data_IF_967852729236
#
_entry.id   IF_967852729236
#
_cell.length_a   1.000
_cell.length_b   1.000
_cell.length_c   1.000
_cell.angle_alpha   90.00
_cell.angle_beta   90.00
_cell.angle_gamma   90.00
#
_symmetry.space_group_name_H-M   'P 1'
#
loop_
_entity.id
_entity.type
_entity.pdbx_description
1 polymer ?
#
# COMPACT_ATOMS: atom_id res chain seq x y z
N UNK A 1 -9.78 13.64 -17.83
CA UNK A 1 -8.89 12.77 -17.27
C UNK A 1 -8.83 11.47 -16.98
N UNK A 2 -10.04 10.63 -17.20
CA UNK A 2 -10.48 8.91 -17.09
C UNK A 2 -9.71 8.28 -18.45
N UNK A 3 -9.82 9.27 -20.03
CA UNK A 3 -8.82 8.73 -20.75
C UNK A 3 -7.67 8.74 -19.97
N UNK A 4 -6.50 9.55 -19.86
CA UNK A 4 -5.19 9.38 -19.24
C UNK A 4 -5.33 8.57 -18.30
N UNK A 5 -6.18 8.43 -16.92
CA UNK A 5 -6.14 7.52 -16.32
C UNK A 5 -6.09 5.79 -17.05
N UNK A 6 -7.53 5.43 -17.96
CA UNK A 6 -7.04 4.05 -18.70
C UNK A 6 -5.89 4.04 -19.33
N UNK A 7 -5.12 4.96 -20.09
CA UNK A 7 -3.93 5.01 -20.55
C UNK A 7 -2.64 4.72 -19.68
N UNK A 8 -2.88 5.10 -18.31
CA UNK A 8 -1.86 5.05 -17.63
C UNK A 8 -1.58 3.45 -16.86
N UNK A 9 -2.95 2.88 -17.07
CA UNK A 9 -3.04 1.48 -16.63
C UNK A 9 -2.38 0.66 -17.47
N UNK A 10 -2.30 1.01 -18.98
CA UNK A 10 -1.59 -0.16 -19.86
C UNK A 10 -2.48 -1.54 -19.80
N UNK A 11 -3.46 -1.42 -20.30
CA UNK A 11 -4.10 -2.65 -20.19
C UNK A 11 -3.71 -3.55 -21.37
N UNK A 12 -3.65 -4.76 -20.90
CA UNK A 12 -3.39 -5.45 -22.10
C UNK A 12 -4.62 -6.63 -22.31
N UNK A 13 -4.52 -7.57 -23.23
CA UNK A 13 -6.15 -8.02 -23.56
C UNK A 13 -5.35 -9.24 -22.93
N UNK A 14 -4.40 -9.86 -22.34
CA UNK A 14 -4.35 -11.30 -21.65
C UNK A 14 -4.24 -10.56 -19.75
N UNK A 15 -4.39 -9.17 -19.76
CA UNK A 15 -4.77 -9.14 -18.07
C UNK A 15 -5.79 -9.65 -17.36
N UNK A 16 -5.56 -9.97 -16.09
CA UNK A 16 -6.76 -10.03 -15.33
C UNK A 16 -6.36 -9.03 -14.45
N UNK A 17 -7.60 -8.27 -13.83
CA UNK A 17 -7.72 -6.87 -13.32
C UNK A 17 -8.58 -7.17 -12.46
N UNK A 18 -8.20 -6.39 -11.30
CA UNK A 18 -9.07 -6.21 -9.88
C UNK A 18 -9.47 -4.89 -9.68
N UNK A 19 -10.35 -4.06 -9.96
CA UNK A 19 -10.86 -2.79 -9.62
C UNK A 19 -11.86 -2.84 -8.03
N UNK A 20 -11.32 -1.81 -7.20
CA UNK A 20 -11.96 -1.76 -6.27
C UNK A 20 -12.55 -0.29 -5.79
N UNK A 21 -14.05 -0.37 -5.74
CA UNK A 21 -14.54 0.58 -5.35
C UNK A 21 -14.61 0.99 -6.66
N UNK A 22 -15.52 0.63 -6.99
CA UNK A 22 -16.15 1.23 -9.00
C UNK A 22 -17.15 1.66 -9.14
N UNK A 23 -17.61 2.27 -7.62
CA UNK A 23 -18.95 3.33 -8.21
C UNK A 23 -19.84 2.32 -8.78
N UNK A 24 -20.39 3.57 -10.02
CA UNK A 24 -21.40 3.43 -10.82
C UNK A 24 -20.99 2.94 -12.31
N UNK A 25 -19.52 2.76 -12.03
CA UNK A 25 -18.69 1.42 -12.93
C UNK A 25 -18.15 2.17 -14.02
N UNK A 26 -17.77 3.88 -14.22
CA UNK A 26 -17.21 4.96 -14.75
C UNK A 26 -15.94 3.65 -15.57
N UNK A 27 -15.11 3.40 -14.96
CA UNK A 27 -13.68 2.84 -15.28
C UNK A 27 -13.71 1.37 -15.53
N UNK A 28 -15.02 0.59 -14.94
CA UNK A 28 -15.33 -0.46 -15.52
C UNK A 28 -15.88 -0.81 -16.68
N UNK A 29 -16.32 0.00 -17.19
CA UNK A 29 -17.53 0.16 -18.53
C UNK A 29 -15.84 -0.15 -19.67
N UNK A 30 -14.86 1.04 -19.57
CA UNK A 30 -14.03 1.09 -20.11
C UNK A 30 -12.81 -0.08 -20.66
N UNK A 31 -12.86 -0.48 -19.11
CA UNK A 31 -11.69 -1.64 -18.86
C UNK A 31 -12.37 -2.87 -19.16
N UNK A 32 -12.86 -3.16 -19.22
CA UNK A 32 -14.11 -4.30 -19.20
C UNK A 32 -14.00 -5.06 -21.00
N UNK A 33 -13.92 -4.47 -21.73
CA UNK A 33 -13.45 -5.03 -22.97
C UNK A 33 -12.16 -5.15 -23.65
N UNK A 34 -11.49 -4.26 -22.23
CA UNK A 34 -9.69 -4.20 -22.76
C UNK A 34 -9.07 -5.34 -21.95
N UNK A 35 -9.10 -5.66 -21.28
CA UNK A 35 -8.75 -7.12 -20.40
C UNK A 35 -9.32 -8.69 -20.70
N UNK A 36 -8.16 -9.34 -20.36
CA UNK A 36 -8.82 -11.06 -20.28
C UNK A 36 -10.04 -11.21 -19.29
N UNK A 37 -9.71 -10.44 -17.76
CA UNK A 37 -11.09 -10.89 -17.07
C UNK A 37 -11.21 -9.44 -15.99
N UNK A 38 -12.22 -8.89 -15.80
CA UNK A 38 -12.17 -7.78 -14.89
C UNK A 38 -13.18 -8.05 -13.51
N UNK A 39 -12.32 -8.48 -12.47
CA UNK A 39 -13.05 -8.65 -11.03
C UNK A 39 -13.30 -7.03 -10.68
N UNK A 40 -14.66 -6.80 -9.89
CA UNK A 40 -14.54 -5.55 -9.32
C UNK A 40 -15.19 -6.23 -8.07
N UNK A 41 -14.12 -5.64 -7.43
CA UNK A 41 -14.78 -5.76 -5.30
C UNK A 41 -15.51 -3.93 -4.99
N UNK A 42 -16.84 -4.03 -5.25
CA UNK A 42 -17.56 -2.97 -4.41
C UNK A 42 -19.01 -3.51 -2.67
N UNK A 43 -18.10 -2.16 -2.22
CA UNK A 43 -18.82 -2.14 -0.68
C UNK A 43 -20.50 -2.09 -0.90
N UNK A 44 -20.40 -1.07 -1.59
CA UNK A 44 -22.10 -0.57 -1.84
C UNK A 44 -22.98 -1.07 -2.60
N UNK A 45 -23.65 -2.07 -1.81
CA UNK A 45 -24.30 -3.05 -2.68
C UNK A 45 -25.71 -2.42 -3.57
N UNK A 46 -25.90 -0.94 -3.08
CA UNK A 46 -26.88 -0.26 -3.98
C UNK A 46 -26.77 -0.02 -5.55
N UNK A 47 -25.28 -0.02 -6.15
CA UNK A 47 -24.97 0.14 -7.31
C UNK A 47 -24.78 -1.23 -7.77
N UNK A 48 -25.51 -2.24 -7.01
CA UNK A 48 -25.61 -3.44 -8.00
C UNK A 48 -26.53 -3.31 -9.26
N UNK A 49 -27.38 -2.24 -9.27
CA UNK A 49 -28.71 -1.62 -10.82
C UNK A 49 -27.31 -1.29 -11.41
N UNK A 50 -25.89 -0.83 -11.22
CA UNK A 50 -25.29 0.12 -12.16
C UNK A 50 -24.21 -1.50 -12.94
N UNK A 51 -23.78 -2.18 -12.04
CA UNK A 51 -22.45 -3.08 -12.48
C UNK A 51 -23.10 -4.18 -13.00
N UNK A 52 -24.25 -4.71 -12.35
CA UNK A 52 -24.72 -6.38 -12.55
C UNK A 52 -24.99 -5.98 -14.60
N UNK A 53 -24.95 -4.33 -15.15
CA UNK A 53 -25.53 -3.94 -16.56
C UNK A 53 -24.07 -4.44 -17.63
N UNK A 54 -22.99 -4.38 -17.00
CA UNK A 54 -21.86 -4.22 -17.62
C UNK A 54 -21.13 -6.08 -18.06
N UNK A 55 -21.12 -5.95 -19.15
CA UNK A 55 -21.16 -6.95 -19.53
C UNK A 55 -19.32 -7.60 -19.30
N UNK A 56 -18.70 -9.07 -19.09
CA UNK A 56 -17.82 -9.50 -18.98
C UNK A 56 -16.61 -8.85 -17.27
N UNK A 57 -17.73 -9.01 -16.38
CA UNK A 57 -17.20 -8.04 -15.37
C UNK A 57 -17.46 -9.32 -14.01
N UNK A 58 -17.02 -9.86 -12.87
CA UNK A 58 -17.20 -10.84 -11.94
C UNK A 58 -17.31 -9.54 -11.05
N UNK A 59 -18.47 -9.43 -10.44
CA UNK A 59 -18.51 -8.64 -9.13
C UNK A 59 -18.85 -9.24 -7.62
N UNK A 60 -17.60 -8.43 -6.72
CA UNK A 60 -17.90 -9.47 -5.24
C UNK A 60 -18.42 -8.15 -4.73
N UNK A 61 -19.63 -8.28 -4.07
CA UNK A 61 -19.96 -7.13 -3.05
C UNK A 61 -19.59 -7.17 -1.92
N UNK A 62 -18.30 -7.14 -1.03
CA UNK A 62 -18.14 -6.63 -0.15
C UNK A 62 -16.55 -5.79 0.41
N UNK A 63 -16.29 -5.85 1.67
CA UNK A 63 -15.27 -4.82 2.03
C UNK A 63 -13.94 -5.55 1.81
N UNK A 64 -13.34 -4.57 0.88
CA UNK A 64 -12.03 -5.19 0.30
C UNK A 64 -10.96 -5.49 1.12
N UNK A 65 -11.05 -4.90 2.56
CA UNK A 65 -10.18 -5.74 3.65
C UNK A 65 -10.41 -6.87 4.16
N UNK A 66 -11.90 -6.93 3.95
CA UNK A 66 -12.67 -8.81 4.52
C UNK A 66 -12.76 -9.59 3.57
N UNK A 67 -12.23 -9.42 2.01
CA UNK A 67 -12.33 -9.76 1.15
C UNK A 67 -10.92 -10.43 0.65
N UNK A 68 -10.53 -11.86 0.20
CA UNK A 68 -9.48 -12.14 -0.40
C UNK A 68 -9.48 -11.14 -1.87
N UNK A 69 -8.08 -10.95 -2.11
CA UNK A 69 -8.06 -10.04 -3.54
C UNK A 69 -7.92 -11.24 -4.34
N UNK A 70 -8.06 -12.33 -5.53
CA UNK A 70 -7.83 -12.87 -6.44
C UNK A 70 -6.60 -12.41 -6.93
N UNK A 71 -5.68 -13.30 -7.35
CA UNK A 71 -4.41 -12.73 -8.48
C UNK A 71 -4.72 -12.27 -9.38
N UNK A 72 -3.87 -11.50 -9.83
CA UNK A 72 -3.91 -10.13 -10.68
C UNK A 72 -2.73 -9.56 -11.17
N UNK A 73 -3.17 -9.54 -12.45
CA UNK A 73 -1.99 -8.66 -13.20
C UNK A 73 -1.94 -6.93 -12.26
N UNK A 74 -2.92 -6.74 -12.54
CA UNK A 74 -3.61 -5.10 -12.09
C UNK A 74 -4.45 -4.94 -10.91
N UNK A 75 -4.14 -4.28 -10.27
CA UNK A 75 -5.44 -3.78 -9.19
C UNK A 75 -5.22 -1.94 -9.52
N UNK A 76 -6.39 -1.22 -9.66
CA UNK A 76 -6.78 -0.12 -9.95
C UNK A 76 -8.05 0.06 -8.79
N UNK A 77 -7.72 1.22 -8.83
CA UNK A 77 -8.81 1.70 -8.00
C UNK A 77 -8.39 3.44 -7.26
N UNK A 78 -10.23 3.57 -6.39
CA UNK A 78 -9.78 5.05 -6.27
C UNK A 78 -10.66 4.68 -4.59
N UNK A 79 -9.68 4.83 -3.79
CA UNK A 79 -10.42 4.95 -1.92
C UNK A 79 -10.70 6.11 -1.49
N UNK A 80 -11.25 6.10 -0.24
CA UNK A 80 -10.89 6.92 0.10
C UNK A 80 -9.99 6.67 1.41
N UNK A 81 -9.35 7.91 1.71
CA UNK A 81 -8.34 8.25 2.66
C UNK A 81 -8.63 7.29 3.75
N UNK A 82 -8.95 7.17 4.86
CA UNK A 82 -9.32 6.34 5.75
C UNK A 82 -8.95 4.95 5.65
N UNK A 83 -8.87 4.50 4.64
CA UNK A 83 -8.78 2.93 4.43
C UNK A 83 -7.25 2.77 3.58
N UNK A 84 -6.69 3.79 3.03
CA UNK A 84 -5.56 3.70 2.47
C UNK A 84 -4.21 2.80 3.45
N UNK A 85 -4.12 3.13 4.34
CA UNK A 85 -3.04 2.84 5.43
C UNK A 85 -3.47 0.67 5.34
N UNK A 86 -4.64 0.40 6.16
CA UNK A 86 -4.81 -0.81 6.20
C UNK A 86 -4.94 -1.84 4.75
N UNK A 87 -5.20 -1.02 3.87
CA UNK A 87 -5.47 -1.47 2.22
C UNK A 87 -3.84 -1.97 1.87
N UNK A 88 -3.29 -0.66 2.07
CA UNK A 88 -1.64 -1.04 2.00
C UNK A 88 -0.71 -2.17 2.50
N UNK A 89 -1.28 -2.30 3.39
CA UNK A 89 -1.04 -3.35 4.47
C UNK A 89 -1.51 -4.71 4.13
N UNK A 90 -2.63 -4.96 3.87
CA UNK A 90 -3.22 -5.65 3.15
C UNK A 90 -2.56 -6.27 1.70
N UNK A 91 -1.87 -5.25 1.13
CA UNK A 91 -1.26 -5.60 -0.60
C UNK A 91 0.13 -6.45 -0.37
N UNK A 92 0.97 -6.23 1.50
CA UNK A 92 1.84 -6.76 1.35
C UNK A 92 1.89 -8.34 1.15
N UNK A 93 0.75 -8.98 1.58
CA UNK A 93 0.19 -10.79 1.01
C UNK A 93 0.00 -10.71 -0.22
N UNK A 94 -1.05 -9.67 -0.95
CA UNK A 94 -1.64 -10.06 -1.86
C UNK A 94 -0.55 -9.98 -3.36
N UNK A 95 -1.14 -11.10 -4.44
CA UNK A 95 -0.33 -11.56 -5.36
C UNK A 95 -1.19 -10.79 -6.45
N UNK A 96 -0.13 -9.77 -7.03
CA UNK A 96 -0.56 -9.09 -7.93
C UNK A 96 1.06 -8.20 -8.57
N UNK A 97 0.90 -7.55 -9.83
CA UNK A 97 2.03 -7.11 -10.55
C UNK A 97 2.15 -5.59 -11.01
N UNK A 98 1.17 -5.04 -10.59
CA UNK A 98 0.92 -3.60 -9.84
C UNK A 98 -0.03 -3.10 -9.61
N UNK A 99 -0.35 -1.46 -9.07
CA UNK A 99 -1.56 -1.40 -8.92
C UNK A 99 -1.69 -0.02 -8.76
N UNK A 100 -2.67 0.75 -9.88
CA UNK A 100 -2.35 2.05 -10.11
C UNK A 100 -3.63 2.59 -9.53
N UNK A 101 -3.55 3.73 -8.64
CA UNK A 101 -4.14 4.44 -7.48
C UNK A 101 -4.36 5.67 -7.26
N UNK A 102 -5.85 5.84 -7.47
CA UNK A 102 -5.83 7.94 -7.10
C UNK A 102 -6.09 7.55 -5.73
N UNK A 103 -4.91 8.85 -5.11
CA UNK A 103 -4.94 9.29 -3.44
C UNK A 103 -4.77 10.29 -3.92
N UNK A 104 -5.10 10.81 -2.56
CA UNK A 104 -4.74 12.79 -2.56
C UNK A 104 -3.15 12.66 -2.36
N UNK A 105 -2.71 13.59 -2.59
CA UNK A 105 -1.27 14.28 -2.85
C UNK A 105 -0.85 14.81 -1.66
N UNK A 106 -1.46 14.62 -0.69
CA UNK A 106 -0.79 15.27 0.65
C UNK A 106 0.05 13.41 1.02
N UNK A 107 -0.59 12.67 0.83
CA UNK A 107 -0.57 11.19 1.47
C UNK A 107 0.93 10.89 0.59
N UNK A 108 0.71 10.84 -0.94
CA UNK A 108 1.51 10.16 -1.49
C UNK A 108 2.73 11.37 -1.73
N UNK A 109 3.07 12.59 -1.50
CA UNK A 109 4.16 13.31 -1.47
C UNK A 109 4.62 13.03 -0.18
N UNK A 110 4.68 12.54 1.64
CA UNK A 110 4.67 11.77 2.13
C UNK A 110 5.02 10.52 2.39
N UNK A 111 5.19 10.02 1.26
CA UNK A 111 5.51 7.97 0.53
C UNK A 111 6.64 8.74 -0.17
N UNK A 112 6.70 9.82 -1.09
CA UNK A 112 7.87 9.67 -2.50
C UNK A 112 8.97 10.57 -1.52
N UNK A 113 8.37 11.61 -0.49
CA UNK A 113 9.88 12.62 0.10
C UNK A 113 9.75 11.37 1.32
N UNK A 114 9.46 10.51 1.43
CA UNK A 114 9.80 9.32 2.52
C UNK A 114 9.90 10.03 3.76
N UNK A 115 9.11 10.77 4.40
CA UNK A 115 8.66 11.23 5.53
C UNK A 115 8.44 10.20 6.75
N UNK A 116 8.79 10.39 7.97
CA UNK A 116 9.00 9.66 8.59
C UNK A 116 7.35 9.49 9.39
N UNK A 117 6.36 8.65 8.85
CA UNK A 117 5.00 8.46 9.00
C UNK A 117 5.10 7.39 8.93
N UNK A 118 4.07 6.28 9.43
CA UNK A 118 3.94 4.67 9.73
C UNK A 118 3.68 4.30 8.03
N UNK A 119 2.35 5.27 7.29
CA UNK A 119 1.96 5.18 6.30
C UNK A 119 3.70 4.92 4.94
N UNK A 120 4.13 5.87 4.98
CA UNK A 120 5.41 6.14 4.53
C UNK A 120 6.50 5.17 4.38
N UNK A 121 6.84 4.61 6.00
CA UNK A 121 7.96 3.55 6.52
C UNK A 121 7.40 2.48 5.60
N UNK A 122 5.58 1.80 5.67
CA UNK A 122 5.54 1.06 5.26
C UNK A 122 5.58 0.25 3.67
N UNK A 123 4.91 1.85 3.21
CA UNK A 123 5.19 1.74 2.28
C UNK A 123 6.66 1.75 1.54
N UNK A 124 7.30 2.26 1.80
CA UNK A 124 8.87 2.25 1.21
C UNK A 124 9.44 1.06 1.41
N UNK A 125 8.99 -0.08 2.82
CA UNK A 125 9.87 -0.78 2.81
C UNK A 125 8.85 -2.22 2.02
N UNK A 126 7.80 -2.07 1.62
CA UNK A 126 7.96 -3.15 0.64
C UNK A 126 6.88 -2.70 -0.72
N UNK A 127 7.01 -1.50 -1.28
CA UNK A 127 6.81 -1.06 -2.46
C UNK A 127 7.73 0.00 -3.27
N UNK A 128 7.77 0.46 -4.24
CA UNK A 128 7.82 0.72 -5.32
C UNK A 128 6.68 1.70 -5.95
N UNK A 129 6.98 3.24 -5.51
CA UNK A 129 5.86 3.55 -5.86
C UNK A 129 6.76 4.98 -7.02
N UNK A 130 5.57 5.36 -7.52
CA UNK A 130 5.97 6.46 -9.00
C UNK A 130 4.47 7.20 -9.18
N UNK A 131 4.65 8.34 -9.34
CA UNK A 131 3.94 9.79 -9.32
C UNK A 131 4.07 9.34 -10.90
N UNK A 132 2.54 8.96 -11.26
CA UNK A 132 2.22 9.66 -12.84
C UNK A 132 1.96 10.81 -12.97
N UNK A 133 0.78 11.26 -12.78
CA UNK A 133 0.13 12.79 -12.71
C UNK A 133 -1.38 13.07 -11.50
N UNK A 134 -0.93 14.84 -11.32
CA UNK A 134 -1.83 14.83 -10.71
C UNK A 134 -2.91 15.20 -11.49
N UNK A 135 -4.30 15.24 -10.46
CA UNK A 135 -6.02 15.06 -10.42
C UNK A 135 -6.05 16.52 -10.28
N UNK A 136 -6.92 17.54 -10.91
CA UNK A 136 -7.07 18.75 -10.18
C UNK A 136 -8.78 18.41 -9.57
N UNK A 137 -9.09 19.28 -8.41
CA UNK A 137 -10.29 18.54 -7.54
C UNK A 137 -11.69 19.00 -8.82
N UNK A 138 -11.65 20.42 -9.71
CA UNK A 138 -12.21 20.32 -10.60
C UNK A 138 -12.89 19.30 -11.73
N UNK A 139 -12.32 18.06 -11.72
CA UNK A 139 -12.34 16.96 -12.24
C UNK A 139 -13.07 15.77 -12.20
N UNK A 140 -13.74 16.09 -10.70
CA UNK A 140 -14.68 15.47 -10.11
C UNK A 140 -15.86 15.88 -10.27
N UNK A 141 -17.11 15.01 -9.86
CA UNK A 141 -18.36 15.22 -9.54
C UNK A 141 -18.74 16.15 -8.65
N UNK A 142 -17.92 15.16 -7.57
CA UNK A 142 -17.75 15.97 -5.99
C UNK A 142 -16.12 16.24 -5.28
N UNK A 143 -16.55 17.78 -5.75
CA UNK A 143 -14.71 18.08 -5.49
C UNK A 143 -14.04 17.36 -4.88
N UNK A 144 -12.91 17.21 -4.31
CA UNK A 144 -12.20 16.71 -2.99
C UNK A 144 -11.51 18.06 -2.73
N UNK A 145 -11.47 18.36 -1.34
CA UNK A 145 -10.84 19.48 -0.90
C UNK A 145 -9.75 20.04 -1.18
N UNK A 146 -8.34 18.61 -1.58
CA UNK A 146 -7.01 18.97 -2.11
C UNK A 146 -6.86 18.29 -3.21
N UNK A 147 -5.54 18.92 -4.01
CA UNK A 147 -5.02 17.68 -5.10
C UNK A 147 -4.90 16.34 -5.12
N UNK A 148 -5.16 15.60 -6.20
CA UNK A 148 -5.95 13.78 -6.23
C UNK A 148 -4.24 13.85 -7.30
N UNK A 149 -3.85 12.96 -6.75
CA UNK A 149 -2.25 12.37 -7.49
C UNK A 149 -2.63 10.49 -7.70
N UNK A 150 -2.73 10.01 -8.99
CA UNK A 150 -2.69 8.94 -9.66
C UNK A 150 -0.77 8.54 -9.69
N UNK A 151 -1.06 7.42 -9.32
CA UNK A 151 0.62 6.45 -9.03
C UNK A 151 0.17 5.40 -9.07
N UNK A 152 1.62 4.44 -9.66
CA UNK A 152 1.88 3.10 -9.92
C UNK A 152 2.42 2.45 -8.78
N UNK A 153 1.92 1.27 -7.96
CA UNK A 153 2.86 0.97 -7.08
C UNK A 153 2.99 -0.63 -7.34
N UNK A 154 4.37 -0.62 -7.40
CA UNK A 154 5.17 -2.22 -7.72
C UNK A 154 5.75 -3.01 -6.34
N UNK A 155 5.66 -3.85 -6.18
CA UNK A 155 5.83 -4.83 -5.59
C UNK A 155 7.78 -4.56 -5.13
N UNK A 156 8.82 -4.21 -3.99
CA UNK A 156 10.13 -4.63 -3.79
C UNK A 156 10.32 -6.05 -3.12
N UNK A 157 11.62 -6.29 -3.75
CA UNK A 157 12.28 -7.36 -3.18
C UNK A 157 12.93 -6.40 -1.79
N UNK A 158 13.14 -7.52 -0.65
CA UNK A 158 13.86 -6.92 -0.06
C UNK A 158 15.22 -6.45 -0.14
N UNK A 159 16.19 -7.07 -1.24
CA UNK A 159 17.28 -6.96 -1.70
C UNK A 159 17.41 -5.80 -2.19
N UNK A 160 16.70 -5.03 -2.75
CA UNK A 160 17.10 -3.64 -3.12
C UNK A 160 16.40 -2.37 -2.55
N UNK A 161 15.90 -2.91 -1.19
CA UNK A 161 16.19 -2.01 0.06
C UNK A 161 17.43 -1.55 0.66
N UNK A 162 17.29 0.18 1.20
CA UNK A 162 18.42 0.63 1.94
C UNK A 162 18.37 -0.22 3.10
N UNK A 163 19.31 -0.46 3.78
CA UNK A 163 19.65 -1.34 5.32
C UNK A 163 18.33 -0.50 6.01
N UNK A 164 18.10 0.76 6.00
CA UNK A 164 17.11 1.64 7.07
C UNK A 164 16.12 0.74 7.20
N UNK A 165 15.43 0.51 5.56
CA UNK A 165 14.31 -0.34 5.30
C UNK A 165 14.12 -1.44 4.94
N UNK A 166 15.46 -2.46 5.08
CA UNK A 166 15.35 -3.44 5.15
C UNK A 166 15.44 -3.57 6.80
N UNK A 167 15.40 -2.87 7.82
CA UNK A 167 15.13 -2.87 9.19
C UNK A 167 13.71 -2.85 9.21
N UNK A 168 12.83 -1.64 8.79
CA UNK A 168 11.66 -1.60 8.39
C UNK A 168 10.85 -2.62 8.47
N UNK A 169 11.23 -3.42 7.09
CA UNK A 169 10.51 -4.41 6.83
C UNK A 169 10.27 -5.58 7.54
N UNK A 170 11.32 -6.05 8.36
CA UNK A 170 11.97 -7.00 9.22
C UNK A 170 10.51 -6.31 10.36
N UNK A 171 10.86 -4.92 10.98
CA UNK A 171 10.25 -4.44 12.34
C UNK A 171 8.61 -4.66 11.80
N UNK A 172 7.97 -4.57 10.57
CA UNK A 172 6.61 -4.64 10.50
C UNK A 172 6.24 -5.98 10.18
N UNK A 173 6.86 -6.88 9.61
CA UNK A 173 6.82 -8.63 9.57
C UNK A 173 6.74 -8.83 11.20
N UNK A 174 7.49 -8.12 12.12
CA UNK A 174 7.17 -8.65 13.60
C UNK A 174 6.60 -8.03 14.31
N UNK A 175 6.01 -7.01 13.64
CA UNK A 175 4.93 -5.85 14.00
C UNK A 175 3.85 -6.19 15.90
N UNK A 176 4.08 -7.50 15.96
CA UNK A 176 2.88 -7.56 16.87
C UNK A 176 4.03 -8.02 18.41
N UNK A 177 5.41 -8.05 17.72
CA UNK A 177 6.35 -8.14 19.33
C UNK A 177 6.71 -6.90 19.39
N UNK A 178 7.12 -6.94 20.74
CA UNK A 178 7.90 -5.82 21.14
C UNK A 178 9.27 -5.35 20.41
N UNK A 179 9.08 -4.27 20.36
CA UNK A 179 10.46 -3.82 19.32
C UNK A 179 11.65 -4.35 19.88
N UNK A 180 12.21 -4.25 21.15
CA UNK A 180 13.49 -5.39 21.21
C UNK A 180 13.62 -6.76 20.63
N UNK A 181 12.26 -7.27 21.21
CA UNK A 181 12.19 -8.46 20.40
C UNK A 181 12.34 -8.63 18.63
N UNK A 182 11.67 -8.07 18.10
CA UNK A 182 11.79 -7.85 16.40
C UNK A 182 12.91 -7.40 16.22
N UNK A 183 13.33 -6.56 16.46
CA UNK A 183 14.78 -5.65 16.26
C UNK A 183 16.07 -7.21 16.82
N UNK A 184 15.89 -7.66 17.61
CA UNK A 184 16.76 -8.98 17.95
C UNK A 184 17.17 -10.02 16.60
N UNK A 185 15.07 -10.70 15.94
CA UNK A 185 14.96 -11.74 15.09
C UNK A 185 15.60 -10.87 13.94
N UNK A 186 15.03 -9.64 13.58
CA UNK A 186 15.73 -8.83 11.96
C UNK A 186 17.26 -8.73 12.13
N UNK A 187 17.78 -8.58 13.35
CA UNK A 187 19.52 -8.47 13.39
C UNK A 187 19.56 -10.30 12.65
N UNK A 188 19.56 -11.06 13.63
CA UNK A 188 19.83 -12.38 13.30
C UNK A 188 19.72 -12.86 12.05
N UNK A 189 18.41 -12.31 11.15
CA UNK A 189 17.91 -12.34 9.96
C UNK A 189 18.94 -11.87 8.96
N UNK A 190 19.00 -10.70 9.48
CA UNK A 190 19.58 -9.98 8.24
C UNK A 190 21.44 -9.86 8.29
N UNK A 191 21.94 -9.88 9.50
CA UNK A 191 23.63 -10.01 9.64
C UNK A 191 23.94 -11.84 10.00
N UNK A 192 23.04 -12.06 9.94
CA UNK A 192 23.81 -13.72 10.18
C UNK A 192 24.20 -13.79 11.77
N UNK A 193 23.33 -12.44 12.95
CA UNK A 193 24.01 -12.87 14.05
C UNK A 193 23.40 -14.35 15.28
N UNK A 194 24.14 -14.37 16.11
CA UNK A 194 23.71 -15.59 17.22
C UNK A 194 22.92 -14.43 17.75
N UNK A 195 22.05 -14.75 18.87
CA UNK A 195 21.01 -14.05 19.82
C UNK A 195 22.01 -13.36 20.75
N UNK A 196 22.80 -13.21 21.30
CA UNK A 196 23.55 -12.72 22.10
C UNK A 196 24.11 -11.68 21.33
N UNK A 197 24.86 -11.71 19.98
CA UNK A 197 25.16 -10.75 19.36
C UNK A 197 24.42 -9.90 19.06
N UNK A 198 22.89 -10.47 18.51
CA UNK A 198 22.19 -9.63 18.02
C UNK A 198 21.47 -8.31 19.73
N UNK A 199 21.63 -9.22 20.74
CA UNK A 199 20.93 -8.53 21.93
C UNK A 199 22.41 -7.43 22.27
N UNK A 200 23.39 -7.66 22.12
CA UNK A 200 24.55 -6.64 22.04
C UNK A 200 24.62 -5.35 21.03
N UNK A 201 24.25 -5.49 19.70
CA UNK A 201 24.32 -4.73 18.66
C UNK A 201 22.80 -3.89 19.08
N UNK A 202 21.52 -4.37 19.87
CA UNK A 202 20.90 -3.46 20.38
C UNK A 202 21.24 -2.71 21.29
N UNK A 203 21.35 -2.86 22.65
CA UNK A 203 22.37 -2.44 23.88
C UNK A 203 23.43 -0.86 23.06
N UNK A 204 23.77 -1.21 22.05
CA UNK A 204 24.65 -0.31 21.42
C UNK A 204 24.39 0.66 20.32
N UNK A 205 22.33 0.22 20.16
CA UNK A 205 22.20 1.38 19.42
C UNK A 205 21.49 2.37 20.38
N UNK A 206 21.08 2.13 22.10
CA UNK A 206 20.90 3.33 22.74
C UNK A 206 19.56 3.84 22.41
N UNK A 207 18.67 2.76 21.78
CA UNK A 207 17.55 3.04 21.94
C UNK A 207 16.84 3.40 23.17
N UNK A 208 15.82 4.39 23.73
CA UNK A 208 15.15 4.18 24.87
C UNK A 208 14.00 3.45 25.09
N UNK A 209 14.22 2.74 26.34
CA UNK A 209 13.48 1.75 27.14
C UNK A 209 12.14 1.67 26.75
N UNK A 210 11.46 2.41 26.64
CA UNK A 210 10.10 3.12 26.65
C UNK A 210 9.66 2.48 24.80
N UNK A 211 10.79 3.03 23.98
CA UNK A 211 10.71 2.56 22.66
C UNK A 211 11.01 1.10 22.48
N UNK A 212 11.74 0.30 23.15
CA UNK A 212 11.68 -0.94 22.86
C UNK A 212 11.03 -2.08 23.79
N UNK A 213 10.03 -1.13 24.77
CA UNK A 213 9.20 -1.77 25.06
C UNK A 213 7.68 -1.85 24.52
N UNK A 214 7.68 -0.97 23.76
CA UNK A 214 6.50 -0.97 22.57
C UNK A 214 6.56 -2.06 21.52
N UNK A 215 5.10 -2.09 20.75
CA UNK A 215 5.34 -2.64 19.78
C UNK A 215 5.03 -1.70 18.29
N UNK A 216 5.98 -2.26 17.21
CA UNK A 216 5.79 -1.51 16.07
C UNK A 216 4.41 -1.00 15.81
N UNK A 217 3.50 -2.36 15.86
CA UNK A 217 1.98 -1.76 15.61
C UNK A 217 1.67 -0.20 16.15
N UNK A 218 1.87 -0.71 16.93
CA UNK A 218 1.21 0.35 18.34
C UNK A 218 2.36 1.93 18.87
N UNK A 219 3.29 1.97 17.85
CA UNK A 219 4.44 3.04 18.29
C UNK A 219 3.56 4.27 17.96
N UNK A 220 3.98 5.29 18.72
CA UNK A 220 3.57 6.74 18.26
C UNK A 220 4.59 7.54 17.34
N UNK A 221 4.15 8.19 16.69
CA UNK A 221 5.14 8.54 15.58
C UNK A 221 5.72 9.94 15.83
N UNK A 222 5.77 10.16 17.43
CA UNK A 222 7.34 10.60 17.95
C UNK A 222 8.10 9.83 18.28
N UNK A 223 7.97 8.90 18.92
CA UNK A 223 8.84 7.68 18.94
C UNK A 223 9.00 6.96 18.26
N UNK A 224 8.33 6.62 16.59
CA UNK A 224 8.97 6.23 15.66
C UNK A 224 10.22 7.58 14.68
N UNK A 225 9.50 8.66 14.79
CA UNK A 225 10.67 9.76 14.56
C UNK A 225 12.41 9.25 15.13
N UNK A 226 12.36 9.56 16.06
CA UNK A 226 13.48 8.91 17.30
C UNK A 226 13.95 7.46 17.07
N UNK A 227 13.41 6.26 17.01
CA UNK A 227 13.64 5.46 16.31
C UNK A 227 14.53 5.50 14.82
N UNK A 228 14.03 6.13 13.86
CA UNK A 228 14.41 6.25 12.49
C UNK A 228 15.56 7.03 12.29
N UNK A 229 16.14 8.11 13.89
CA UNK A 229 17.02 8.86 13.57
C UNK A 229 17.96 7.95 14.24
N UNK A 230 18.11 6.81 15.14
CA UNK A 230 19.04 5.82 15.44
C UNK A 230 19.59 4.91 14.42
N UNK A 231 18.12 4.09 13.62
CA UNK A 231 18.04 3.25 12.71
C UNK A 231 19.04 4.22 11.17
N UNK A 232 19.19 5.48 11.20
CA UNK A 232 19.75 6.16 10.06
C UNK A 232 21.44 5.88 10.34
#
# INVERSE_FOLDING_TARGET
IITKYIESINIKKSDTIVEIGAGKGVLTKIMAPLCKKLIVIELDKTLKTYLDKIENIEVIYNNVLDTSIPKCNKIVTSLPYSIIEPFIQKLITTDFEELIMLMGSTYINHVLNKDITRLSIITNSYFKTEKLFDVEPSSFDIPPRTLSTIVRITKLSPSYLSRKYQIYHYLYYYQNMKIKNALQSTFIKLDNLTKREAKAKIVSLNIPDPILETKFETISNENLKILDKILS
#
